data_IF_665436982703
#
_entry.id   IF_665436982703
#
_cell.length_a   1.000
_cell.length_b   1.000
_cell.length_c   1.000
_cell.angle_alpha   90.00
_cell.angle_beta   90.00
_cell.angle_gamma   90.00
#
_symmetry.space_group_name_H-M   'P 1'
#
loop_
_entity.id
_entity.type
_entity.pdbx_description
1 polymer ?
#
# COMPACT_ATOMS: atom_id res chain seq x y z
N UNK A 1 16.09 -19.24 34.87
CA UNK A 1 15.05 -19.10 33.95
C UNK A 1 14.54 -17.41 34.80
N UNK A 2 14.25 -17.04 35.92
CA UNK A 2 13.58 -16.17 36.18
C UNK A 2 14.32 -14.51 35.62
N UNK A 3 15.55 -14.42 35.40
CA UNK A 3 16.07 -13.55 34.28
C UNK A 3 15.79 -13.34 33.09
N UNK A 4 14.98 -14.37 31.98
CA UNK A 4 14.16 -14.28 31.17
C UNK A 4 13.25 -14.46 31.47
N UNK A 5 11.87 -14.03 32.20
CA UNK A 5 10.49 -14.37 32.52
C UNK A 5 11.07 -12.63 32.44
N UNK A 6 11.31 -11.67 33.10
CA UNK A 6 11.70 -10.89 33.51
C UNK A 6 12.06 -9.70 32.47
N UNK A 7 13.19 -10.42 31.55
CA UNK A 7 13.56 -9.47 30.73
C UNK A 7 11.85 -9.92 29.16
N UNK A 8 11.17 -10.91 29.16
CA UNK A 8 9.90 -10.89 28.21
C UNK A 8 9.08 -9.52 29.05
N UNK A 9 8.87 -9.61 30.08
CA UNK A 9 7.85 -8.68 30.96
C UNK A 9 8.53 -7.08 30.16
N UNK A 10 10.09 -6.73 30.35
CA UNK A 10 10.56 -5.59 30.25
C UNK A 10 10.08 -5.67 28.37
N UNK A 11 10.47 -6.41 27.89
CA UNK A 11 10.35 -6.49 26.18
C UNK A 11 8.66 -6.12 26.01
N UNK A 12 7.95 -6.70 26.46
CA UNK A 12 6.23 -7.26 26.23
C UNK A 12 5.86 -5.41 26.78
N UNK A 13 6.36 -5.03 27.59
CA UNK A 13 6.11 -3.47 27.94
C UNK A 13 6.10 -2.80 27.17
N UNK A 14 7.50 -2.60 26.91
CA UNK A 14 7.98 -1.45 25.67
C UNK A 14 7.27 -1.56 24.72
N UNK A 15 7.13 -3.04 23.88
CA UNK A 15 6.26 -3.06 22.44
C UNK A 15 5.04 -2.90 22.97
N UNK A 16 4.46 -2.54 23.47
CA UNK A 16 3.08 -2.39 24.37
C UNK A 16 2.83 -0.54 23.74
N UNK A 17 3.69 -0.13 24.87
CA UNK A 17 4.16 1.04 24.64
C UNK A 17 4.32 1.92 23.37
N UNK A 18 4.77 0.87 22.69
CA UNK A 18 5.11 1.45 21.17
C UNK A 18 4.01 1.64 20.16
N UNK A 19 3.15 0.15 20.32
CA UNK A 19 2.33 0.18 19.43
C UNK A 19 1.40 1.50 19.30
N UNK A 20 1.00 1.08 20.97
CA UNK A 20 0.42 2.46 21.51
C UNK A 20 1.10 4.15 20.96
N UNK A 21 2.03 4.46 21.06
CA UNK A 21 2.75 5.67 20.31
C UNK A 21 2.65 5.53 18.95
N UNK A 22 3.16 4.57 18.57
CA UNK A 22 2.69 4.41 16.98
C UNK A 22 1.26 5.18 16.75
N UNK A 23 0.27 4.21 17.23
CA UNK A 23 -1.38 4.61 16.82
C UNK A 23 -1.63 5.70 16.86
N UNK A 24 -1.40 6.45 18.45
CA UNK A 24 -1.27 7.94 18.40
C UNK A 24 -1.34 8.58 17.81
N UNK A 25 0.38 8.22 17.04
CA UNK A 25 0.93 9.25 16.21
C UNK A 25 -0.10 9.33 15.28
N UNK A 26 -0.13 8.28 14.49
CA UNK A 26 -1.24 8.14 13.51
C UNK A 26 -2.41 8.71 13.32
N UNK A 27 -3.26 8.72 14.30
CA UNK A 27 -4.63 8.92 14.56
C UNK A 27 -4.35 10.56 14.51
N UNK A 28 -3.14 10.77 15.44
CA UNK A 28 -3.07 12.43 15.31
C UNK A 28 -2.31 13.09 14.16
N UNK A 29 -1.92 12.37 13.55
CA UNK A 29 -1.50 12.49 11.61
C UNK A 29 -3.15 12.90 11.04
N UNK A 30 -4.05 11.97 11.48
CA UNK A 30 -5.14 12.16 10.99
C UNK A 30 -5.31 11.30 9.44
N UNK A 31 -4.87 10.07 9.41
CA UNK A 31 -4.52 9.19 8.39
C UNK A 31 -5.52 8.67 7.37
N UNK A 32 -6.36 8.37 8.11
CA UNK A 32 -8.21 7.85 8.01
C UNK A 32 -8.78 8.93 7.18
N UNK A 33 -8.24 10.04 7.04
CA UNK A 33 -9.01 11.06 6.52
C UNK A 33 -8.55 11.79 5.22
N UNK A 34 -7.73 11.26 5.19
CA UNK A 34 -6.54 11.49 3.60
C UNK A 34 -7.01 11.54 2.65
N UNK A 35 -7.83 12.53 1.62
CA UNK A 35 -8.88 12.48 0.73
C UNK A 35 -8.09 12.99 -0.66
N UNK A 36 -8.24 11.37 -1.87
CA UNK A 36 -7.46 11.93 -2.98
C UNK A 36 -7.94 13.51 -3.89
N UNK A 37 -7.20 14.11 -4.58
CA UNK A 37 -7.85 15.12 -5.43
C UNK A 37 -7.62 14.84 -6.56
N UNK A 38 -8.53 14.78 -7.32
CA UNK A 38 -8.94 14.33 -9.01
C UNK A 38 -8.02 16.07 -9.52
N UNK A 39 -7.63 17.12 -9.36
CA UNK A 39 -6.85 17.88 -10.49
C UNK A 39 -5.69 17.28 -10.50
N UNK A 40 -5.21 17.56 -12.23
CA UNK A 40 -3.67 16.57 -12.85
C UNK A 40 -2.24 17.23 -11.80
N UNK A 41 -2.56 18.39 -11.00
CA UNK A 41 -1.42 19.05 -10.15
C UNK A 41 -1.33 18.26 -9.16
N UNK A 42 -2.23 17.44 -8.27
CA UNK A 42 -2.40 16.99 -7.16
C UNK A 42 -1.65 15.31 -7.43
N UNK A 43 -0.97 14.84 -8.57
CA UNK A 43 -0.36 13.61 -8.55
C UNK A 43 0.45 13.54 -7.77
N UNK A 44 1.52 14.56 -7.11
CA UNK A 44 2.55 14.30 -6.04
C UNK A 44 1.75 14.16 -4.92
N UNK A 45 0.88 15.13 -4.42
CA UNK A 45 0.05 15.16 -3.13
C UNK A 45 -0.78 13.42 -3.02
N UNK A 46 -1.27 12.69 -4.07
CA UNK A 46 -1.65 11.62 -4.01
C UNK A 46 -0.84 10.71 -3.74
N UNK A 47 0.39 10.67 -4.36
CA UNK A 47 1.53 9.79 -4.14
C UNK A 47 2.04 9.82 -2.57
N UNK A 48 2.37 10.61 -2.49
CA UNK A 48 2.60 11.40 -0.81
C UNK A 48 1.75 10.88 0.45
N UNK A 49 0.35 11.10 -0.27
CA UNK A 49 -0.29 10.23 0.78
C UNK A 49 -0.66 8.49 0.71
N UNK A 50 -0.25 8.31 -0.20
CA UNK A 50 -0.40 6.67 -0.73
C UNK A 50 0.79 6.21 0.63
N UNK A 51 1.83 6.89 -0.41
CA UNK A 51 3.19 6.71 0.77
C UNK A 51 3.05 6.41 2.05
N UNK A 52 2.51 7.32 2.77
CA UNK A 52 2.34 7.52 4.10
C UNK A 52 1.47 6.41 5.02
N UNK A 53 0.55 5.88 4.33
CA UNK A 53 -0.52 5.00 4.17
C UNK A 53 0.22 3.98 4.39
N UNK A 54 0.58 3.39 3.71
CA UNK A 54 1.73 1.80 3.17
C UNK A 54 2.60 1.69 4.73
N UNK A 55 3.12 3.34 4.42
CA UNK A 55 4.39 3.28 6.55
C UNK A 55 3.71 3.40 7.07
N UNK A 56 2.57 3.55 7.05
CA UNK A 56 1.66 3.17 8.67
C UNK A 56 1.16 2.06 8.44
N UNK A 57 0.53 1.20 7.47
CA UNK A 57 0.25 -0.01 7.84
C UNK A 57 1.10 -1.15 7.45
N UNK A 58 2.72 -0.54 7.27
CA UNK A 58 4.03 -1.63 7.60
C UNK A 58 4.20 -1.26 8.88
N UNK A 59 4.13 -0.41 9.53
CA UNK A 59 5.03 -0.13 11.05
C UNK A 59 3.89 -0.59 11.82
N UNK A 60 2.47 -0.54 11.43
CA UNK A 60 1.93 -1.46 12.29
C UNK A 60 1.61 -2.81 12.48
N UNK A 61 1.83 -2.87 11.56
CA UNK A 61 1.98 -4.87 10.92
C UNK A 61 3.36 -5.47 11.60
N UNK A 62 4.27 -4.82 11.54
CA UNK A 62 5.83 -4.85 11.94
C UNK A 62 5.81 -5.19 13.57
N UNK A 63 4.91 -4.03 14.32
CA UNK A 63 4.65 -3.99 15.42
C UNK A 63 3.88 -4.71 16.38
N UNK A 64 3.01 -4.97 15.85
CA UNK A 64 1.77 -6.04 15.83
C UNK A 64 2.46 -7.77 15.93
N UNK A 65 3.00 -8.28 14.80
CA UNK A 65 3.87 -8.85 14.65
C UNK A 65 5.08 -9.13 16.05
N UNK A 66 5.95 -8.26 16.45
CA UNK A 66 6.85 -8.19 16.98
C UNK A 66 6.10 -8.51 17.96
N UNK A 67 4.67 -7.86 19.25
CA UNK A 67 4.67 -7.86 20.36
C UNK A 67 3.93 -9.47 20.14
N UNK A 68 2.92 -9.88 19.06
CA UNK A 68 2.57 -10.94 19.43
C UNK A 68 3.71 -12.24 19.37
N UNK A 69 4.41 -12.11 18.69
CA UNK A 69 6.19 -12.96 18.88
C UNK A 69 6.65 -13.11 20.41
N UNK A 70 6.07 -12.04 21.03
CA UNK A 70 6.87 -11.88 22.17
C UNK A 70 5.88 -12.55 23.36
N UNK A 71 4.95 -12.01 23.41
CA UNK A 71 3.99 -12.90 24.03
C UNK A 71 3.78 -14.57 23.94
N UNK A 72 4.09 -14.71 22.66
CA UNK A 72 3.74 -16.14 22.28
C UNK A 72 5.72 -16.75 23.30
N UNK A 73 6.86 -15.76 22.86
CA UNK A 73 7.74 -16.26 23.55
C UNK A 73 7.69 -16.33 25.02
N UNK A 74 7.05 -15.51 25.56
CA UNK A 74 6.51 -15.57 26.91
C UNK A 74 5.68 -17.10 27.21
N UNK A 75 4.84 -17.37 26.97
CA UNK A 75 3.45 -17.98 27.07
C UNK A 75 4.92 -19.62 27.12
N UNK A 76 5.72 -19.74 25.78
CA UNK A 76 6.26 -20.96 25.63
C UNK A 76 7.44 -20.76 27.31
N UNK A 77 8.16 -20.02 27.43
CA UNK A 77 9.16 -20.04 28.47
C UNK A 77 8.08 -20.02 30.13
N UNK A 78 7.15 -19.95 30.02
CA UNK A 78 6.21 -20.43 31.23
C UNK A 78 6.10 -21.80 31.34
N UNK A 79 5.43 -22.70 30.35
CA UNK A 79 5.17 -23.52 29.92
C UNK A 79 6.84 -24.55 30.08
N UNK A 80 7.72 -24.08 29.84
CA UNK A 80 9.19 -24.51 29.82
C UNK A 80 9.41 -24.70 31.47
N UNK A 81 9.29 -24.16 32.47
CA UNK A 81 9.56 -23.95 33.78
C UNK A 81 8.60 -25.39 34.59
N UNK A 82 9.54 -25.88 35.54
CA UNK A 82 9.50 -26.78 36.01
C UNK A 82 8.56 -27.17 37.09
N UNK A 83 8.40 -25.78 37.59
CA UNK A 83 7.46 -25.77 39.04
C UNK A 83 7.07 -24.12 38.30
N UNK A 84 6.56 -23.65 37.61
CA UNK A 84 5.85 -21.78 37.95
C UNK A 84 4.69 -21.90 38.87
N UNK A 85 5.03 -20.96 39.83
CA UNK A 85 4.08 -20.28 40.44
C UNK A 85 2.99 -19.57 39.78
N UNK A 86 1.83 -19.45 40.50
CA UNK A 86 0.85 -19.16 40.29
C UNK A 86 0.95 -17.73 39.87
N UNK A 87 1.80 -17.34 40.73
CA UNK A 87 2.39 -15.77 40.19
C UNK A 87 3.01 -15.11 38.84
N UNK A 88 3.54 -16.74 38.46
CA UNK A 88 3.98 -16.32 37.16
C UNK A 88 3.11 -16.44 36.15
N UNK A 89 1.54 -16.94 36.37
CA UNK A 89 0.32 -17.58 35.11
C UNK A 89 -0.19 -16.04 35.30
N UNK A 90 -0.37 -15.90 36.41
CA UNK A 90 -1.20 -14.04 37.31
C UNK A 90 -0.62 -13.54 36.62
N UNK A 91 0.76 -12.95 36.21
CA UNK A 91 2.06 -11.96 35.35
C UNK A 91 1.82 -12.31 33.99
N UNK A 92 1.41 -13.38 33.68
CA UNK A 92 1.18 -13.85 32.12
C UNK A 92 0.34 -13.04 31.74
N UNK A 93 -0.71 -13.66 32.56
CA UNK A 93 -2.72 -12.99 32.18
C UNK A 93 -2.77 -11.54 31.97
N UNK A 94 -1.97 -11.03 32.93
CA UNK A 94 -1.83 -9.55 32.68
C UNK A 94 -1.11 -8.78 31.52
N UNK A 95 -0.14 -9.16 31.39
CA UNK A 95 1.00 -9.17 30.43
C UNK A 95 -0.37 -9.62 28.74
N UNK A 96 -1.15 -10.54 28.92
CA UNK A 96 -1.65 -11.19 27.78
C UNK A 96 -2.71 -10.14 27.35
N UNK A 97 -3.67 -9.59 28.76
CA UNK A 97 -4.88 -8.83 28.46
C UNK A 97 -4.32 -7.87 27.64
N UNK A 98 -3.33 -7.14 28.65
CA UNK A 98 -2.63 -5.57 27.73
C UNK A 98 -2.27 -5.93 26.69
N UNK A 99 -1.81 -7.36 26.05
CA UNK A 99 -1.55 -7.09 24.55
C UNK A 99 -2.46 -7.52 23.73
N UNK A 100 -3.31 -7.96 23.99
CA UNK A 100 -4.21 -8.23 23.52
C UNK A 100 -5.74 -6.76 23.14
N UNK A 101 -5.72 -6.25 24.47
CA UNK A 101 -6.11 -4.68 24.13
C UNK A 101 -5.50 -4.24 23.20
N UNK A 102 -3.88 -3.40 22.82
CA UNK A 102 -3.46 -2.96 22.12
C UNK A 102 -3.12 -3.47 20.80
N UNK A 103 -3.21 -4.77 20.68
CA UNK A 103 -3.42 -5.15 19.19
C UNK A 103 -4.87 -4.99 18.81
N UNK A 104 -5.97 -5.08 19.43
CA UNK A 104 -7.23 -5.13 19.26
C UNK A 104 -7.65 -3.62 18.67
N UNK A 105 -6.93 -2.65 19.52
CA UNK A 105 -6.41 -1.15 18.99
C UNK A 105 -6.04 -1.15 17.57
N UNK A 106 -5.00 -1.93 17.55
CA UNK A 106 -4.09 -1.56 16.08
C UNK A 106 -4.87 -2.22 14.99
N UNK A 107 -5.46 -3.81 15.27
CA UNK A 107 -6.29 -3.69 14.18
C UNK A 107 -7.52 -3.24 13.58
N UNK A 108 -8.39 -2.26 14.13
CA UNK A 108 -9.40 -1.73 14.04
C UNK A 108 -8.74 -0.67 13.41
N UNK A 109 -7.92 0.25 13.71
CA UNK A 109 -7.28 1.30 13.13
C UNK A 109 -6.38 0.91 11.76
N UNK A 110 -5.94 -0.42 11.36
CA UNK A 110 -4.99 -1.19 10.52
C UNK A 110 -6.59 -1.21 9.23
N UNK A 111 -7.85 -1.62 9.77
CA UNK A 111 -8.92 -1.57 8.92
C UNK A 111 -8.79 -0.76 7.98
N UNK A 112 -9.12 0.98 8.93
CA UNK A 112 -9.37 2.08 8.82
C UNK A 112 -8.42 2.25 7.38
N UNK A 113 -6.92 2.25 7.97
CA UNK A 113 -5.66 2.85 7.23
C UNK A 113 -6.00 2.02 5.72
N UNK A 114 -6.21 0.19 5.74
CA UNK A 114 -6.07 -0.50 4.72
C UNK A 114 -7.37 -0.06 3.71
N UNK A 115 -8.16 0.28 4.19
CA UNK A 115 -9.44 0.45 3.49
C UNK A 115 -9.08 2.12 2.75
N UNK A 116 -8.40 2.95 3.57
CA UNK A 116 -8.34 4.25 2.76
C UNK A 116 -7.10 4.12 1.83
N UNK A 117 -6.35 3.75 1.87
CA UNK A 117 -5.18 2.74 1.00
C UNK A 117 -5.76 2.45 -0.27
N UNK A 118 -6.80 1.00 -0.17
CA UNK A 118 -7.51 0.82 -1.41
C UNK A 118 -8.01 2.00 -2.03
N UNK A 119 -8.51 2.91 -1.24
CA UNK A 119 -9.73 3.94 -1.81
C UNK A 119 -8.43 4.86 -2.91
N UNK A 120 -7.27 5.19 -2.71
CA UNK A 120 -6.25 5.62 -3.52
C UNK A 120 -6.17 4.87 -4.82
N UNK A 121 -6.10 3.57 -4.69
CA UNK A 121 -5.97 2.37 -6.02
C UNK A 121 -6.66 3.11 -6.84
N UNK A 122 -8.08 3.02 -6.72
CA UNK A 122 -9.17 3.01 -7.14
C UNK A 122 -9.15 4.21 -8.09
N UNK A 123 -9.22 5.45 -7.81
CA UNK A 123 -8.41 6.50 -8.88
C UNK A 123 -7.74 6.50 -9.30
N UNK A 124 -6.51 6.07 -9.02
CA UNK A 124 -5.49 5.94 -9.76
C UNK A 124 -5.49 5.09 -11.03
N UNK A 125 -6.54 3.97 -11.20
CA UNK A 125 -6.46 2.89 -11.67
C UNK A 125 -7.98 3.03 -13.11
N UNK A 126 -8.02 4.08 -12.86
CA UNK A 126 -9.43 4.77 -13.86
C UNK A 126 -9.13 5.14 -14.93
N UNK A 127 -7.40 5.66 -14.81
CA UNK A 127 -7.25 5.97 -16.33
C UNK A 127 -7.03 4.91 -17.09
N UNK A 128 -7.66 5.11 -18.68
CA UNK A 128 -7.56 4.04 -19.91
C UNK A 128 -9.02 3.14 -20.15
N UNK A 129 -9.34 2.94 -21.07
CA UNK A 129 -8.87 3.32 -22.47
C UNK A 129 -10.11 3.99 -23.08
N UNK A 130 -9.71 5.74 -23.48
CA UNK A 130 -10.74 6.18 -24.17
C UNK A 130 -9.69 6.40 -25.74
N UNK A 131 -10.04 5.35 -26.69
CA UNK A 131 -10.43 5.54 -27.97
C UNK A 131 -9.89 6.72 -28.32
N UNK A 132 -8.77 7.75 -29.08
CA UNK A 132 -9.25 8.29 -30.06
C UNK A 132 -7.62 8.98 -30.92
N UNK A 133 -7.23 8.31 -31.59
CA UNK A 133 -6.34 8.97 -32.74
C UNK A 133 -6.76 8.37 -34.27
N UNK A 134 -7.53 8.64 -34.60
CA UNK A 134 -7.60 8.25 -36.03
C UNK A 134 -6.50 9.26 -36.46
N UNK A 135 -5.60 8.29 -36.80
CA UNK A 135 -4.40 8.96 -37.84
C UNK A 135 -4.85 7.89 -38.81
N UNK A 136 -5.17 8.60 -39.82
CA UNK A 136 -5.08 8.11 -42.08
C UNK A 136 -4.21 7.64 -41.92
N UNK A 137 -3.73 6.83 -42.53
CA UNK A 137 -2.86 5.78 -42.92
C UNK A 137 -3.29 6.42 -44.43
N UNK A 138 -2.37 7.79 -44.81
CA UNK A 138 -1.91 7.49 -46.31
C UNK A 138 -0.77 6.48 -46.92
N UNK A 139 -0.94 5.17 -46.73
CA UNK A 139 0.02 3.88 -47.49
C UNK A 139 0.13 4.91 -48.77
N UNK A 140 1.22 5.25 -48.73
CA UNK A 140 2.34 5.86 -49.90
C UNK A 140 2.41 3.84 -50.32
N UNK A 141 1.55 3.40 -51.28
CA UNK A 141 1.57 2.08 -52.32
C UNK A 141 0.57 2.04 -53.56
N UNK A 142 0.57 2.51 -54.39
CA UNK A 142 0.00 1.85 -55.30
C UNK A 142 -0.15 2.46 -56.76
N UNK A 143 1.22 1.57 -57.40
CA UNK A 143 1.23 1.25 -58.50
C UNK A 143 0.92 2.05 -59.88
N UNK A 144 1.62 3.20 -59.70
CA UNK A 144 1.74 3.66 -61.49
C UNK A 144 1.59 2.58 -62.41
N UNK A 145 0.79 2.12 -63.03
CA UNK A 145 0.65 1.24 -64.24
C UNK A 145 -1.10 1.64 -64.86
N UNK A 146 -1.00 2.50 -65.77
CA UNK A 146 -2.00 2.77 -66.49
C UNK A 146 -1.36 4.11 -67.66
N UNK A 147 -0.45 4.09 -68.82
CA UNK A 147 -0.31 4.67 -69.64
C UNK A 147 -1.00 3.46 -70.88
N UNK A 148 -1.98 3.50 -71.55
CA UNK A 148 -2.03 3.79 -72.74
C UNK A 148 -3.61 3.88 -73.21
N UNK A 149 -3.55 4.61 -73.71
CA UNK A 149 -4.66 5.29 -74.96
C UNK A 149 -6.11 5.44 -74.96
N UNK A 150 -6.05 6.29 -74.97
CA UNK A 150 -7.17 7.59 -76.12
C UNK A 150 -6.27 8.96 -76.36
N UNK A 151 -6.34 9.49 -77.81
CA UNK A 151 -6.26 9.54 -78.93
C UNK A 151 -6.32 10.96 -79.71
N UNK A 152 -5.29 10.54 -80.48
CA UNK A 152 -5.44 12.21 -81.49
C UNK A 152 -5.43 13.65 -81.25
N UNK A 153 -4.94 14.25 -81.57
CA UNK A 153 -4.82 14.84 -83.01
C UNK A 153 -3.50 16.45 -83.04
N UNK A 154 -2.82 16.22 -83.64
CA UNK A 154 -2.79 17.39 -84.56
C UNK A 154 -1.42 18.48 -84.06
N UNK A 155 -0.36 17.99 -84.45
CA UNK A 155 0.37 18.90 -85.58
C UNK A 155 0.07 20.45 -85.35
N UNK A 156 1.43 21.23 -85.27
CA UNK A 156 2.59 21.14 -86.39
C UNK A 156 3.92 21.86 -85.66
N UNK A 157 4.83 22.08 -85.67
CA UNK A 157 6.16 22.42 -85.93
C UNK A 157 6.97 23.17 -86.30
N UNK A 158 8.27 23.48 -86.14
CA UNK A 158 9.56 23.80 -85.15
C UNK A 158 10.12 25.11 -86.06
N UNK A 159 10.50 26.03 -85.59
CA UNK A 159 11.31 27.00 -86.25
C UNK A 159 11.53 27.93 -87.49
N UNK A 160 12.05 28.96 -87.69
CA UNK A 160 12.55 29.52 -89.05
C UNK A 160 13.86 29.20 -88.53
#
# INVERSE_FOLDING_TARGET
MSAQLSSHKRLLTQFTKKVETVLTRFIAENLESLTASDDDSSLAYNKDCRRRLEEAIGAIEACTSRITQLLKGYASLLDSLKNPSKKDYDDYDEYAAKVEEVLSSALDYLVLIEARSRSFLSICSTETPSKTANRSFVSASDAELRTKKARASHSTNTHI
#
